data_IF_174047487947
#
_entry.id   IF_174047487947
#
_cell.length_a   1.000
_cell.length_b   1.000
_cell.length_c   1.000
_cell.angle_alpha   90.00
_cell.angle_beta   90.00
_cell.angle_gamma   90.00
#
_symmetry.space_group_name_H-M   'P 1'
#
loop_
_entity.id
_entity.type
_entity.pdbx_description
1 polymer ?
#
# COMPACT_ATOMS: atom_id res chain seq x y z
N UNK A 1 8.02 16.54 -2.03
CA UNK A 1 7.16 15.17 -1.79
C UNK A 1 6.95 15.00 -0.40
N UNK A 2 5.47 14.69 0.85
CA UNK A 2 4.89 15.08 1.72
C UNK A 2 4.49 13.21 2.21
N UNK A 3 5.15 12.78 2.60
CA UNK A 3 4.33 11.57 3.31
C UNK A 3 4.14 11.58 5.26
N UNK A 4 3.29 10.91 5.68
CA UNK A 4 2.79 10.68 6.97
C UNK A 4 3.05 9.07 6.97
N UNK A 5 3.49 9.36 9.12
CA UNK A 5 3.61 7.60 9.26
C UNK A 5 2.05 7.35 10.02
N UNK A 6 1.56 6.26 8.91
CA UNK A 6 0.00 5.78 9.83
C UNK A 6 0.02 5.51 11.18
N UNK A 7 -1.03 5.55 11.84
CA UNK A 7 -1.35 5.37 13.09
C UNK A 7 -0.28 3.64 13.53
N UNK A 8 0.38 3.83 14.40
CA UNK A 8 0.86 2.63 15.56
C UNK A 8 2.27 1.98 14.35
N UNK A 9 2.63 3.71 13.57
CA UNK A 9 3.97 3.34 12.52
C UNK A 9 4.79 4.75 12.58
N UNK A 10 6.18 4.48 12.62
CA UNK A 10 7.28 5.51 12.81
C UNK A 10 7.34 6.42 14.23
N UNK A 11 6.57 7.81 13.65
CA UNK A 11 7.01 8.64 14.64
C UNK A 11 5.22 8.49 15.48
N UNK A 12 4.10 8.09 14.24
CA UNK A 12 2.59 8.53 14.93
C UNK A 12 2.18 7.46 15.87
N UNK A 13 1.24 8.03 16.80
CA UNK A 13 0.95 7.55 17.65
C UNK A 13 -0.22 6.28 17.38
N UNK A 14 -0.53 5.48 18.80
CA UNK A 14 -1.07 4.20 17.94
C UNK A 14 -0.66 3.05 18.57
N UNK A 15 -0.75 1.96 18.92
CA UNK A 15 -0.39 0.49 18.91
C UNK A 15 0.48 -0.21 17.69
N UNK A 16 1.59 -0.10 17.66
CA UNK A 16 2.38 -0.88 16.73
C UNK A 16 2.12 -2.52 16.50
N UNK A 17 1.93 -2.47 14.64
CA UNK A 17 1.58 -3.68 14.24
C UNK A 17 -0.32 -4.07 14.64
N UNK A 18 -1.10 -2.73 14.83
CA UNK A 18 -2.56 -2.77 15.22
C UNK A 18 -3.34 -1.49 14.55
N UNK A 19 -4.73 -2.02 14.56
CA UNK A 19 -5.59 -1.06 14.25
C UNK A 19 -6.81 -1.80 14.69
N UNK A 20 -7.89 -1.06 15.05
CA UNK A 20 -8.98 -1.21 15.29
C UNK A 20 -9.96 -1.97 14.12
N UNK A 21 -10.04 -0.66 13.46
CA UNK A 21 -10.59 -0.74 12.01
C UNK A 21 -10.00 0.04 10.67
N UNK A 22 -10.23 -0.87 9.44
CA UNK A 22 -9.36 -0.53 8.70
C UNK A 22 -9.61 1.04 8.42
N UNK A 23 -11.05 1.58 8.28
CA UNK A 23 -11.42 2.95 7.94
C UNK A 23 -10.50 4.18 8.92
N UNK A 24 -10.19 3.40 10.00
CA UNK A 24 -9.14 4.52 10.95
C UNK A 24 -7.54 5.29 9.71
N UNK A 25 -7.30 4.25 9.01
CA UNK A 25 -6.07 4.81 8.20
C UNK A 25 -7.02 5.51 6.87
N UNK A 26 -8.31 5.29 6.55
CA UNK A 26 -8.61 6.42 5.43
C UNK A 26 -8.98 7.80 5.88
N UNK A 27 -9.45 7.82 7.39
CA UNK A 27 -10.17 8.91 8.19
C UNK A 27 -8.48 9.73 8.28
N UNK A 28 -7.24 9.07 9.13
CA UNK A 28 -6.09 9.65 8.89
C UNK A 28 -5.59 10.25 7.73
N UNK A 29 -5.72 9.15 6.65
CA UNK A 29 -5.13 10.02 5.10
C UNK A 29 -5.78 11.27 4.44
N UNK A 30 -7.63 11.21 5.21
CA UNK A 30 -8.23 12.32 5.12
C UNK A 30 -7.76 13.89 5.75
N UNK A 31 -7.26 13.39 6.87
CA UNK A 31 -6.93 14.67 7.53
C UNK A 31 -5.61 15.16 6.87
N UNK A 32 -4.74 14.10 6.70
CA UNK A 32 -3.30 14.63 5.79
C UNK A 32 -3.44 15.29 4.43
N UNK A 33 -4.19 14.66 3.83
CA UNK A 33 -5.08 15.48 2.42
C UNK A 33 -5.34 16.82 2.67
N UNK A 34 -6.40 16.92 3.50
CA UNK A 34 -6.65 18.44 3.67
C UNK A 34 -5.31 19.32 4.06
N UNK A 35 -4.73 18.78 4.91
CA UNK A 35 -3.45 19.73 4.98
C UNK A 35 -2.55 20.09 4.24
N UNK A 36 -2.37 18.63 3.15
CA UNK A 36 -1.38 19.28 2.07
C UNK A 36 -2.06 20.23 1.36
N UNK A 37 -3.73 19.93 1.13
CA UNK A 37 -4.56 21.03 0.29
C UNK A 37 -4.55 22.76 0.93
N UNK A 38 -4.38 22.53 2.12
CA UNK A 38 -4.05 23.88 2.87
C UNK A 38 -2.80 24.28 2.73
N UNK A 39 -1.62 23.76 2.86
CA UNK A 39 -0.54 24.14 2.75
C UNK A 39 -0.31 24.51 0.87
N UNK A 40 -0.32 23.89 -0.07
CA UNK A 40 -0.11 24.04 -1.51
C UNK A 40 -1.48 24.45 -2.01
N UNK A 41 -2.00 25.43 -1.87
CA UNK A 41 -3.45 25.25 -2.51
C UNK A 41 -3.67 25.28 -4.46
N UNK A 42 -4.14 24.33 -4.65
CA UNK A 42 -4.39 24.85 -6.65
C UNK A 42 -3.42 23.80 -6.56
N UNK A 43 -2.41 23.55 -5.95
CA UNK A 43 -1.42 22.23 -6.69
C UNK A 43 -1.50 20.86 -7.13
N UNK A 44 -1.58 20.36 -8.07
CA UNK A 44 -1.83 19.12 -8.25
C UNK A 44 -1.04 18.03 -8.03
N UNK A 45 -1.86 17.27 -7.12
CA UNK A 45 -1.26 15.92 -5.79
C UNK A 45 -1.51 14.62 -7.10
N UNK A 46 -0.38 14.13 -7.11
CA UNK A 46 -0.39 12.81 -7.15
C UNK A 46 -0.02 11.58 -5.69
N UNK A 47 -1.63 10.53 -5.61
CA UNK A 47 -1.24 9.72 -4.51
C UNK A 47 -0.01 8.50 -4.87
N UNK A 48 0.48 8.67 -3.80
CA UNK A 48 1.92 7.38 -3.46
C UNK A 48 1.80 6.46 -2.81
N UNK A 49 1.16 5.46 -3.21
CA UNK A 49 1.39 4.06 -1.98
C UNK A 49 2.06 2.39 -2.48
N UNK A 50 2.62 2.67 -1.05
CA UNK A 50 3.85 1.21 -1.06
C UNK A 50 3.36 0.52 -0.24
N UNK A 51 2.98 -0.89 -1.01
CA UNK A 51 2.38 -2.29 0.34
C UNK A 51 0.99 -2.04 1.04
N UNK A 52 1.10 -2.03 2.08
CA UNK A 52 -0.02 -1.39 2.89
C UNK A 52 -0.74 0.04 2.13
N UNK A 53 0.42 0.81 2.13
CA UNK A 53 0.16 2.12 1.56
C UNK A 53 -0.51 2.09 0.69
N UNK A 54 -0.38 1.08 0.07
CA UNK A 54 -1.36 0.78 -1.29
C UNK A 54 -2.70 0.38 -1.89
N UNK A 55 -2.83 -0.52 -0.32
CA UNK A 55 -4.28 -0.83 -0.25
C UNK A 55 -5.05 0.43 0.59
N UNK A 56 -4.22 0.58 1.54
CA UNK A 56 -4.96 2.18 1.92
C UNK A 56 -5.24 3.31 0.91
N UNK A 57 -4.54 3.41 -0.41
CA UNK A 57 -4.72 4.73 -0.81
C UNK A 57 -5.80 4.51 -1.87
N UNK A 58 -5.87 2.84 -2.42
CA UNK A 58 -6.75 2.41 -3.20
C UNK A 58 -8.25 2.64 -2.54
N UNK A 59 -8.37 2.02 -1.23
CA UNK A 59 -9.51 2.16 -0.44
C UNK A 59 -10.16 3.92 -0.22
N UNK A 60 -8.91 4.73 -0.68
CA UNK A 60 -9.19 6.16 -0.24
C UNK A 60 -9.59 6.45 -1.49
N UNK A 61 -9.37 6.33 -2.87
CA UNK A 61 -9.92 6.13 -3.75
C UNK A 61 -11.52 6.31 -4.62
N UNK A 62 -11.76 4.88 -3.94
CA UNK A 62 -12.70 4.59 -3.85
C UNK A 62 -14.01 5.89 -3.67
N UNK A 63 -13.69 6.68 -2.83
CA UNK A 63 -14.43 7.74 -2.03
C UNK A 63 -13.89 8.99 -2.58
N UNK A 64 -12.56 9.72 -2.82
CA UNK A 64 -12.59 10.68 -3.02
C UNK A 64 -10.73 10.58 -4.33
N UNK A 65 -11.35 10.14 -5.51
CA UNK A 65 -10.60 9.72 -6.54
C UNK A 65 -10.25 11.27 -7.17
N UNK A 66 -11.61 12.21 -7.28
CA UNK A 66 -11.48 13.33 -7.86
C UNK A 66 -10.56 14.12 -7.41
N UNK A 67 -10.14 14.18 -6.29
CA UNK A 67 -9.18 15.49 -5.50
C UNK A 67 -7.59 15.17 -5.91
N UNK A 68 -7.43 13.92 -7.16
CA UNK A 68 -5.84 13.89 -7.45
C UNK A 68 -6.20 13.55 -8.59
N UNK A 69 -4.54 13.93 -9.28
CA UNK A 69 -4.23 13.87 -10.63
C UNK A 69 -4.06 12.66 -11.42
N UNK A 70 -3.76 11.33 -10.58
CA UNK A 70 -3.31 10.29 -10.38
C UNK A 70 -2.84 9.39 -9.45
N UNK A 71 -2.93 8.37 -9.17
CA UNK A 71 -2.14 7.33 -8.53
C UNK A 71 -0.93 6.25 -8.60
N UNK A 72 -0.11 5.90 -7.92
CA UNK A 72 1.09 5.15 -8.33
C UNK A 72 0.81 4.34 -6.84
N UNK A 73 1.56 3.12 -7.44
CA UNK A 73 1.26 2.05 -6.71
C UNK A 73 2.37 0.97 -6.77
N UNK A 74 3.41 1.36 -5.70
CA UNK A 74 4.62 0.61 -5.54
C UNK A 74 4.38 -0.87 -4.31
N UNK A 75 4.56 -2.00 -5.04
CA UNK A 75 4.62 -3.32 -4.36
C UNK A 75 2.95 -3.84 -3.52
N UNK A 76 1.90 -2.58 -4.19
CA UNK A 76 0.87 -2.80 -3.51
C UNK A 76 0.03 -4.20 -2.91
N UNK A 77 -0.36 -4.14 -1.31
CA UNK A 77 -1.19 -4.79 -0.89
C UNK A 77 -2.93 -5.32 -1.22
N UNK A 78 -2.66 -5.82 -2.77
CA UNK A 78 -4.05 -6.23 -3.42
C UNK A 78 -4.67 -7.26 -3.15
N UNK A 79 -4.02 -8.18 -3.20
CA UNK A 79 -3.81 -10.08 -2.99
C UNK A 79 -2.89 -10.63 -1.92
N UNK A 80 -3.40 -11.24 -1.18
CA UNK A 80 -2.02 -12.10 -0.56
C UNK A 80 -2.21 -13.50 -1.17
N UNK A 81 -1.00 -14.05 -1.40
CA UNK A 81 -0.77 -15.43 -1.75
C UNK A 81 -0.88 -16.12 -0.38
N UNK A 82 -1.23 -15.96 1.05
CA UNK A 82 -1.83 -16.14 2.18
C UNK A 82 -3.54 -16.00 2.00
N UNK A 83 -3.76 -16.95 0.89
CA UNK A 83 -5.48 -17.39 1.19
C UNK A 83 -6.05 -18.26 2.19
N UNK A 84 -6.34 -17.60 3.20
CA UNK A 84 -6.56 -18.48 4.88
C UNK A 84 -8.16 -19.13 3.65
N UNK A 85 -8.16 -20.24 4.11
CA UNK A 85 -9.83 -20.96 3.56
C UNK A 85 -10.66 -20.50 4.47
N UNK A 86 -11.46 -21.09 4.40
CA UNK A 86 -13.14 -20.64 5.28
C UNK A 86 -12.19 -21.10 6.72
N UNK A 87 -11.89 -22.09 7.03
CA UNK A 87 -11.77 -22.35 8.72
C UNK A 87 -10.65 -21.26 9.48
N UNK A 88 -9.40 -21.38 8.74
CA UNK A 88 -8.26 -20.33 8.55
C UNK A 88 -8.74 -19.29 9.27
N UNK A 89 -10.06 -18.33 8.29
CA UNK A 89 -10.53 -17.19 8.20
C UNK A 89 -11.57 -17.17 9.50
N UNK A 90 -12.20 -18.47 10.04
CA UNK A 90 -13.14 -18.13 11.24
C UNK A 90 -12.32 -18.14 12.11
N UNK A 91 -11.00 -18.85 12.33
CA UNK A 91 -10.05 -18.61 12.75
C UNK A 91 -9.62 -17.14 13.58
N UNK A 92 -9.02 -16.89 12.29
CA UNK A 92 -8.58 -15.19 12.22
C UNK A 92 -9.76 -14.25 12.72
N UNK A 93 -10.62 -14.07 12.26
CA UNK A 93 -12.09 -13.60 13.07
C UNK A 93 -12.14 -14.04 14.56
N UNK A 94 -12.01 -15.36 14.83
CA UNK A 94 -12.34 -15.38 16.34
C UNK A 94 -11.24 -14.88 17.26
N UNK A 95 -9.79 -15.24 16.86
CA UNK A 95 -8.97 -14.49 17.53
C UNK A 95 -9.14 -12.82 17.73
N UNK A 96 -9.58 -12.25 16.88
CA UNK A 96 -9.67 -10.89 16.22
C UNK A 96 -10.96 -10.32 17.26
N UNK A 97 -11.78 -11.25 17.57
CA UNK A 97 -12.85 -10.70 18.68
C UNK A 97 -12.08 -11.30 19.93
N UNK A 98 -11.79 -12.26 20.56
CA UNK A 98 -11.76 -12.43 21.59
C UNK A 98 -10.47 -12.40 22.03
N UNK A 99 -9.11 -12.25 21.59
CA UNK A 99 -7.58 -11.90 21.62
C UNK A 99 -7.03 -10.43 20.50
N UNK A 100 -7.67 -9.57 20.42
CA UNK A 100 -7.37 -8.75 19.61
C UNK A 100 -6.15 -8.23 19.06
N UNK A 101 -5.41 -8.29 19.99
CA UNK A 101 -3.95 -8.10 20.39
C UNK A 101 -3.09 -8.89 20.24
N UNK A 102 -3.66 -10.19 20.01
CA UNK A 102 -2.27 -11.07 19.69
C UNK A 102 -1.83 -10.90 18.57
N UNK A 103 -0.27 -10.79 18.38
CA UNK A 103 0.19 -10.99 17.65
C UNK A 103 0.69 -12.40 16.54
N UNK A 104 -0.30 -12.16 15.42
CA UNK A 104 -0.19 -13.87 14.57
C UNK A 104 0.74 -13.78 13.54
N UNK A 105 0.87 -12.77 12.96
CA UNK A 105 1.81 -12.15 11.46
C UNK A 105 3.01 -11.74 11.49
N UNK A 106 3.98 -12.07 10.97
CA UNK A 106 5.37 -11.30 10.89
C UNK A 106 5.73 -11.50 9.55
N UNK A 107 6.18 -10.02 9.22
CA UNK A 107 7.07 -9.92 7.90
C UNK A 107 8.62 -10.65 7.98
N UNK A 108 8.93 -11.14 6.91
CA UNK A 108 10.20 -11.73 6.78
C UNK A 108 10.95 -10.79 6.06
N UNK A 109 11.71 -9.93 6.86
CA UNK A 109 12.92 -8.72 5.87
C UNK A 109 13.61 -9.05 4.51
N UNK A 110 14.36 -10.76 5.03
CA UNK A 110 14.95 -10.71 3.57
C UNK A 110 14.03 -10.43 2.34
N UNK A 111 12.76 -10.22 2.42
CA UNK A 111 11.69 -10.30 0.87
C UNK A 111 11.59 -8.95 0.87
N UNK A 112 12.41 -7.64 1.29
CA UNK A 112 12.04 -6.76 0.95
C UNK A 112 12.57 -6.15 -0.01
N UNK A 113 14.33 -6.01 -0.15
CA UNK A 113 15.06 -6.33 -1.59
C UNK A 113 15.71 -7.20 -1.74
N UNK A 114 16.81 -7.78 -2.76
CA UNK A 114 17.53 -7.70 -2.82
C UNK A 114 18.92 -7.28 -2.59
N UNK A 115 19.34 -6.05 -2.35
CA UNK A 115 20.02 -5.31 -2.02
C UNK A 115 20.32 -5.88 -0.23
N UNK A 116 21.56 -6.68 0.28
CA UNK A 116 21.87 -6.98 1.54
C UNK A 116 21.58 -5.69 2.59
N UNK A 117 22.48 -4.45 2.41
CA UNK A 117 22.38 -3.57 2.98
C UNK A 117 21.51 -2.76 3.37
N UNK A 118 20.27 -2.84 2.09
CA UNK A 118 19.02 -2.33 2.33
C UNK A 118 17.88 -3.11 3.33
N UNK A 119 18.30 -4.25 3.25
CA UNK A 119 17.71 -5.24 4.54
C UNK A 119 17.97 -5.09 5.60
N UNK A 120 19.45 -4.75 5.30
CA UNK A 120 20.22 -4.45 7.14
C UNK A 120 19.25 -3.03 7.36
N UNK A 121 19.59 -2.14 6.63
CA UNK A 121 18.81 -0.84 7.27
C UNK A 121 17.90 -1.10 7.36
N UNK A 122 16.68 -1.45 6.84
CA UNK A 122 15.27 -2.23 7.02
C UNK A 122 15.23 -2.84 8.76
N UNK A 123 16.23 -3.68 9.25
CA UNK A 123 16.45 -4.61 10.09
C UNK A 123 16.31 -3.75 11.12
N UNK A 124 17.87 -2.70 10.93
CA UNK A 124 18.18 -1.72 12.21
C UNK A 124 17.55 -0.74 12.24
N UNK A 125 16.69 -0.52 11.72
CA UNK A 125 15.87 0.64 11.73
C UNK A 125 14.55 0.62 12.82
N UNK A 126 14.67 1.54 13.87
CA UNK A 126 14.19 1.49 15.16
C UNK A 126 12.50 2.09 14.94
N UNK A 127 12.26 2.50 13.74
CA UNK A 127 10.78 3.26 13.29
C UNK A 127 10.28 1.73 12.36
N UNK A 128 11.16 0.42 12.00
CA UNK A 128 10.05 0.05 12.02
C UNK A 128 9.37 -1.28 12.10
N UNK A 129 8.65 -1.37 11.85
CA UNK A 129 7.90 -2.70 12.74
C UNK A 129 8.65 -4.49 13.00
N UNK A 130 9.28 -4.73 13.98
CA UNK A 130 9.72 -5.66 14.14
C UNK A 130 9.23 -6.69 14.77
N UNK A 131 7.58 -6.36 14.84
CA UNK A 131 7.18 -6.98 15.80
C UNK A 131 5.86 -7.85 15.03
N UNK A 132 5.29 -8.81 15.67
CA UNK A 132 3.84 -9.64 14.71
C UNK A 132 2.99 -8.53 14.53
N UNK A 133 2.09 -8.70 13.53
CA UNK A 133 1.12 -7.67 13.33
C UNK A 133 -0.07 -8.45 13.95
N UNK A 134 -1.54 -7.93 14.62
CA UNK A 134 -2.28 -8.33 15.69
C UNK A 134 -3.16 -8.99 14.58
N UNK A 135 -3.86 -10.02 15.52
CA UNK A 135 -5.02 -10.81 14.57
C UNK A 135 -6.26 -9.74 14.34
N UNK A 136 -6.38 -8.63 15.19
CA UNK A 136 -7.07 -7.70 14.36
C UNK A 136 -6.80 -6.77 13.36
N UNK A 137 -5.31 -6.35 13.42
CA UNK A 137 -5.16 -6.25 12.27
C UNK A 137 -5.04 -6.53 10.77
N UNK A 138 -4.79 -8.31 11.23
CA UNK A 138 -4.59 -9.06 9.99
C UNK A 138 -6.40 -9.13 9.30
N UNK A 139 -7.26 -8.99 10.44
CA UNK A 139 -8.59 -9.23 9.69
C UNK A 139 -9.09 -8.00 9.13
N UNK A 140 -8.46 -6.72 9.70
CA UNK A 140 -8.79 -5.74 8.75
C UNK A 140 -8.15 -5.65 7.37
N UNK A 141 -7.23 -6.15 7.40
CA UNK A 141 -6.32 -6.07 6.37
C UNK A 141 -6.90 -6.73 4.89
N UNK A 142 -7.78 -7.86 6.15
CA UNK A 142 -8.76 -8.88 4.96
C UNK A 142 -9.71 -8.18 4.45
N UNK A 143 -10.11 -7.68 5.23
CA UNK A 143 -11.40 -6.77 4.43
C UNK A 143 -11.27 -5.80 3.93
N UNK A 144 -9.91 -5.02 4.35
CA UNK A 144 -9.62 -3.61 3.08
C UNK A 144 -9.68 -4.22 1.74
N UNK A 145 -8.57 -5.53 1.87
CA UNK A 145 -8.75 -6.02 0.47
C UNK A 145 -9.66 -6.86 -0.50
N UNK A 146 -10.64 -7.60 0.50
CA UNK A 146 -12.25 -7.74 0.35
C UNK A 146 -12.80 -6.66 -0.52
N UNK A 147 -13.20 -5.33 0.17
CA UNK A 147 -13.38 -4.11 -0.16
C UNK A 147 -13.39 -3.37 -1.38
N UNK A 148 -11.72 -3.11 -1.60
CA UNK A 148 -11.09 -2.97 -3.16
C UNK A 148 -11.65 -4.06 -4.03
N UNK A 149 -11.58 -5.22 -3.77
CA UNK A 149 -11.62 -6.35 -5.19
C UNK A 149 -13.05 -6.63 -5.50
N UNK A 150 -14.30 -6.12 -3.81
CA UNK A 150 -15.36 -6.04 -5.18
C UNK A 150 -15.68 -4.70 -5.76
N UNK A 151 -15.02 -3.38 -5.23
CA UNK A 151 -15.67 -2.04 -5.80
C UNK A 151 -14.62 -1.33 -6.55
N UNK A 152 -13.22 -2.24 -7.10
CA UNK A 152 -12.26 -2.28 -8.15
C UNK A 152 -12.80 -1.17 -9.34
N UNK A 153 -14.08 -1.71 -9.81
CA UNK A 153 -14.36 -0.90 -10.90
C UNK A 153 -14.85 0.46 -11.12
N UNK A 154 -14.79 0.93 -9.85
CA UNK A 154 -15.38 2.48 -9.49
C UNK A 154 -14.15 3.42 -9.39
N UNK A 155 -12.79 2.66 -9.63
CA UNK A 155 -11.85 3.30 -9.54
C UNK A 155 -11.72 3.93 -11.27
N UNK A 156 -11.41 4.95 -11.53
CA UNK A 156 -11.18 5.91 -12.76
C UNK A 156 -10.28 6.59 -12.97
N UNK A 157 -9.77 7.18 -11.92
CA UNK A 157 -8.48 8.03 -12.16
C UNK A 157 -7.35 7.32 -12.74
N UNK A 158 -6.20 8.12 -13.45
CA UNK A 158 -5.54 7.69 -13.88
C UNK A 158 -4.25 6.90 -12.84
N UNK A 159 -3.83 5.49 -13.40
CA UNK A 159 -3.14 4.73 -12.57
C UNK A 159 -1.93 4.39 -13.02
N UNK A 160 -1.25 4.62 -12.43
CA UNK A 160 0.80 3.47 -12.71
C UNK A 160 0.75 2.47 -11.42
N UNK A 161 0.71 1.48 -11.82
CA UNK A 161 0.86 -0.10 -10.82
C UNK A 161 2.23 -0.44 -11.07
N UNK A 162 3.17 -0.47 -10.32
CA UNK A 162 4.67 -0.55 -10.20
C UNK A 162 4.93 -1.90 -9.09
N UNK A 163 5.39 -3.19 -9.50
CA UNK A 163 5.42 -4.60 -9.00
C UNK A 163 7.20 -5.23 -9.27
N UNK A 164 7.70 -5.36 -8.25
CA UNK A 164 8.75 -7.03 -8.72
C UNK A 164 7.88 -8.19 -8.54
N UNK A 165 8.33 -9.09 -9.86
CA UNK A 165 7.50 -9.81 -9.73
C UNK A 165 8.49 -11.44 -9.38
N UNK A 166 9.55 -10.99 -8.25
CA UNK A 166 9.95 -11.92 -7.31
C UNK A 166 9.97 -10.90 -5.99
N UNK A 167 8.57 -10.83 -5.86
CA UNK A 167 7.98 -9.90 -4.63
C UNK A 167 7.24 -10.87 -3.95
N UNK A 168 7.48 -11.71 -2.66
CA UNK A 168 7.36 -13.00 -1.53
C UNK A 168 6.26 -12.23 -0.22
N UNK A 169 6.36 -10.66 -0.20
CA UNK A 169 5.60 -9.99 0.82
C UNK A 169 4.21 -9.72 0.56
N UNK A 170 3.95 -9.29 -0.59
CA UNK A 170 2.95 -8.94 -1.40
C UNK A 170 3.13 -9.47 -2.88
N UNK A 171 1.46 -9.94 -3.25
CA UNK A 171 1.58 -10.70 -4.46
C UNK A 171 1.26 -10.16 -5.90
N UNK A 172 1.89 -10.15 -6.54
CA UNK A 172 1.92 -9.70 -8.19
C UNK A 172 0.57 -9.63 -8.73
N UNK A 173 0.20 -10.39 -8.63
CA UNK A 173 -1.40 -10.97 -8.76
C UNK A 173 -1.99 -10.13 -8.69
N UNK A 174 -1.99 -9.58 -7.60
CA UNK A 174 -2.54 -8.24 -6.87
C UNK A 174 -2.49 -7.09 -7.73
N UNK A 175 -1.44 -6.81 -8.51
CA UNK A 175 -1.63 -5.48 -9.43
C UNK A 175 -2.13 -6.10 -10.52
N UNK A 176 -1.93 -7.35 -10.79
CA UNK A 176 -2.39 -7.84 -12.31
C UNK A 176 -4.05 -7.85 -12.31
N UNK A 177 -4.70 -8.08 -11.16
CA UNK A 177 -5.85 -8.42 -10.64
C UNK A 177 -6.33 -6.59 -10.74
N UNK A 178 -5.44 -5.74 -9.68
CA UNK A 178 -6.16 -4.59 -10.30
C UNK A 178 -6.28 -4.09 -11.19
N UNK A 179 -5.31 -3.86 -12.36
CA UNK A 179 -5.10 -3.25 -13.37
C UNK A 179 -5.90 -4.18 -14.62
N UNK A 180 -6.29 -5.34 -14.34
CA UNK A 180 -7.43 -5.50 -14.64
C UNK A 180 -8.94 -5.11 -14.76
N UNK A 181 -9.18 -5.01 -13.31
CA UNK A 181 -10.75 -4.72 -12.92
C UNK A 181 -11.34 -3.05 -12.61
N UNK A 182 -9.98 -2.11 -12.61
CA UNK A 182 -10.38 -1.13 -12.55
C UNK A 182 -10.88 -0.38 -13.57
N UNK A 183 -11.64 0.45 -14.36
CA UNK A 183 -12.12 1.03 -14.88
C UNK A 183 -11.67 2.16 -15.69
N UNK A 184 -10.49 2.35 -15.12
CA UNK A 184 -9.98 4.08 -15.69
C UNK A 184 -9.17 3.15 -17.28
N UNK A 185 -9.37 4.37 -17.74
CA UNK A 185 -8.87 4.21 -19.32
C UNK A 185 -7.81 4.64 -19.43
N UNK A 186 -6.90 5.30 -18.39
CA UNK A 186 -5.23 5.50 -18.40
C UNK A 186 -4.87 4.76 -16.99
N UNK A 187 -4.07 3.73 -17.02
CA UNK A 187 -3.84 2.35 -16.77
C UNK A 187 -2.59 2.15 -16.97
N UNK A 188 -1.24 1.90 -16.42
CA UNK A 188 -0.30 1.41 -16.62
C UNK A 188 0.24 0.17 -15.65
N UNK A 189 0.38 -0.97 -16.27
CA UNK A 189 1.20 -1.79 -15.52
C UNK A 189 2.50 -2.11 -15.84
N UNK A 190 3.58 -2.19 -15.01
CA UNK A 190 4.84 -2.68 -14.96
C UNK A 190 4.77 -3.26 -14.04
N UNK A 191 5.64 -4.39 -14.65
CA UNK A 191 6.43 -5.81 -13.55
C UNK A 191 8.01 -5.43 -13.77
N UNK A 192 8.76 -5.61 -12.87
CA UNK A 192 10.22 -5.34 -12.48
C UNK A 192 10.98 -6.41 -12.67
N UNK A 193 11.10 -7.50 -13.64
CA UNK A 193 11.58 -8.84 -13.54
C UNK A 193 12.60 -9.20 -12.40
N UNK A 194 12.51 -9.81 -11.56
CA UNK A 194 13.68 -10.53 -10.57
C UNK A 194 13.72 -9.50 -9.06
N UNK A 195 13.07 -8.68 -9.40
CA UNK A 195 12.89 -7.41 -8.12
C UNK A 195 11.78 -8.05 -7.40
N UNK A 196 12.59 -7.35 -5.65
CA UNK A 196 12.18 -7.39 -4.48
C UNK A 196 10.33 -6.92 -4.10
N UNK A 197 10.10 -6.84 -3.14
CA UNK A 197 9.07 -5.75 -2.65
C UNK A 197 9.37 -4.19 -2.60
N UNK A 198 10.57 -3.64 -2.14
CA UNK A 198 10.54 -2.84 -2.20
C UNK A 198 11.60 -2.01 -3.34
N UNK A 199 10.72 -1.77 -4.45
CA UNK A 199 11.19 -1.87 -5.87
C UNK A 199 12.14 -0.59 -5.97
N UNK A 200 11.68 0.37 -4.94
CA UNK A 200 12.63 2.12 -4.52
C UNK A 200 13.74 1.66 -4.15
N UNK A 201 13.55 0.49 -3.59
CA UNK A 201 15.05 0.53 -2.52
C UNK A 201 16.03 -0.78 -3.34
N UNK A 202 15.94 -1.77 -4.43
CA UNK A 202 16.22 -2.31 -5.08
C UNK A 202 17.65 -1.62 -5.96
N UNK A 203 18.76 -2.48 -6.51
CA UNK A 203 19.68 -1.58 -7.72
C UNK A 203 19.49 -0.90 -9.01
N UNK A 204 17.99 -1.13 -9.10
CA UNK A 204 17.10 -1.26 -10.44
C UNK A 204 16.42 0.22 -9.92
N UNK A 205 16.86 1.34 -9.13
CA UNK A 205 15.61 2.37 -8.46
C UNK A 205 15.45 3.43 -9.53
N UNK A 206 16.40 3.88 -10.04
CA UNK A 206 16.50 5.12 -10.60
C UNK A 206 16.01 4.29 -12.11
N UNK A 207 15.52 3.89 -12.62
CA UNK A 207 14.82 3.06 -13.62
C UNK A 207 13.19 3.28 -13.10
N UNK A 208 12.90 2.84 -11.74
CA UNK A 208 12.01 3.38 -11.37
C UNK A 208 10.87 4.38 -11.10
N UNK A 209 12.34 5.46 -10.50
CA UNK A 209 12.00 6.81 -9.86
C UNK A 209 11.62 7.40 -11.62
N UNK A 210 12.58 7.06 -12.83
CA UNK A 210 12.67 7.43 -13.92
C UNK A 210 11.02 7.57 -14.62
N UNK A 211 10.94 6.33 -14.49
CA UNK A 211 9.67 6.05 -14.99
C UNK A 211 8.34 6.64 -14.50
N UNK A 212 8.06 6.78 -12.87
CA UNK A 212 7.06 7.38 -12.20
C UNK A 212 7.47 8.83 -12.31
N UNK A 213 8.66 9.51 -12.64
CA UNK A 213 8.86 11.56 -12.96
C UNK A 213 8.10 11.39 -14.24
N UNK A 214 8.92 10.57 -15.23
CA UNK A 214 8.66 10.62 -16.80
C UNK A 214 6.53 10.26 -16.45
N UNK A 215 5.91 9.52 -15.75
CA UNK A 215 4.65 9.41 -15.74
C UNK A 215 3.28 10.53 -15.35
N UNK A 216 4.17 10.94 -14.06
CA UNK A 216 3.83 12.45 -13.67
C UNK A 216 4.30 13.57 -14.37
N UNK A 217 4.94 13.86 -14.90
CA UNK A 217 5.01 14.83 -16.16
C UNK A 217 4.28 14.93 -17.03
N UNK A 218 3.77 13.74 -17.83
CA UNK A 218 3.01 13.73 -19.01
C UNK A 218 1.52 14.20 -18.44
N UNK A 219 1.07 14.58 -17.51
CA UNK A 219 -0.29 14.11 -16.12
C UNK A 219 -0.13 15.74 -15.53
N UNK A 220 0.81 16.76 -15.79
CA UNK A 220 0.73 17.53 -15.03
C UNK A 220 0.06 18.71 -16.08
N UNK A 221 -1.17 19.71 -15.70
CA UNK A 221 -1.58 20.31 -16.68
C UNK A 221 -0.35 21.35 -17.39
N UNK A 222 -0.79 21.33 -18.77
CA UNK A 222 -0.04 22.50 -19.51
C UNK A 222 -0.41 23.63 -18.99
N UNK A 223 1.35 24.28 -18.57
CA UNK A 223 1.51 25.96 -17.77
C UNK A 223 1.03 26.81 -18.74
#
# INVERSE_FOLDING_TARGET
VLALDHRGHGHSDGKPGHIDVFDDYLVDLAVFHNEVGRRFPGVPIFLLGHSLGGLIACNYLLQQQDRFVGCILSGALIKSDLQPGWVQMGVIRLLALLAPRLGVMQLDASGVSRDAEEVKKYVEDPLVLHGKASARMVRELFAGMATLQADAADITLPMLMLHGDADVLTSPDGSRYLHQHISSTDKTLTMYPGLFHEILNEPERQDVLDQILSWCEARLPAN
#
